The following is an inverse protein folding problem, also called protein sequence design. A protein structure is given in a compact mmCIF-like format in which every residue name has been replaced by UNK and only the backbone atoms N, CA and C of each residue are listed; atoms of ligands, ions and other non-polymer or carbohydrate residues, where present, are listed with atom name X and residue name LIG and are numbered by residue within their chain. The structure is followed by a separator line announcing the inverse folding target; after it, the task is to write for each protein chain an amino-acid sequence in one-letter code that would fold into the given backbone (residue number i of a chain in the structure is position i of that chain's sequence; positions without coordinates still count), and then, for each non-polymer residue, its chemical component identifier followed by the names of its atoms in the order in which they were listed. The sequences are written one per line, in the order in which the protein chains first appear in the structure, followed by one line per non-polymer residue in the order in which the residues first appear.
data_IF_262703699480
#
_entry.id   IF_262703699480
#
_cell.length_a   1.000
_cell.length_b   1.000
_cell.length_c   1.000
_cell.angle_alpha   90.00
_cell.angle_beta   90.00
_cell.angle_gamma   90.00
#
_symmetry.space_group_name_H-M   'P 1'
#
loop_
_entity.id
_entity.type
_entity.pdbx_description
1 polymer ?
#
# COMPACT_ATOMS: atom_id res chain seq x y z
N UNK A 1 8.46 -12.11 5.78
CA UNK A 1 7.76 -11.51 4.59
C UNK A 1 8.29 -11.02 3.65
N UNK A 2 8.02 -11.13 2.65
CA UNK A 2 8.19 -10.03 1.27
C UNK A 2 7.57 -9.12 1.25
N UNK A 3 7.48 -7.58 1.35
CA UNK A 3 6.41 -6.82 0.71
C UNK A 3 7.47 -5.59 -0.03
N UNK A 4 6.30 -5.09 -1.01
CA UNK A 4 6.70 -3.83 -1.79
C UNK A 4 5.87 -3.21 -1.43
N UNK A 5 5.96 -2.02 -0.57
CA UNK A 5 4.88 -0.70 -0.35
C UNK A 5 5.53 0.65 -0.66
N UNK A 6 4.64 0.79 -2.06
CA UNK A 6 4.76 1.93 -3.26
C UNK A 6 4.03 3.12 -2.38
N UNK A 7 4.39 3.94 -2.38
CA UNK A 7 3.57 5.78 -2.23
C UNK A 7 2.35 5.73 -3.20
N UNK A 8 2.52 5.46 -4.60
CA UNK A 8 1.59 5.54 -5.55
C UNK A 8 1.61 4.59 -6.63
N UNK A 9 0.68 4.22 -7.39
CA UNK A 9 0.64 3.84 -8.80
C UNK A 9 1.01 4.43 -9.52
N UNK A 10 1.09 5.24 -9.66
CA UNK A 10 1.41 6.57 -10.83
C UNK A 10 2.26 7.53 -10.59
N UNK A 11 2.97 8.12 -10.87
CA UNK A 11 3.80 9.55 -10.96
C UNK A 11 3.64 10.25 -12.02
N UNK A 12 3.36 11.24 -11.84
CA UNK A 12 2.74 12.66 -12.80
C UNK A 12 3.70 12.35 -14.22
N UNK A 13 3.03 11.71 -15.48
CA UNK A 13 3.80 11.82 -16.82
C UNK A 13 4.08 11.02 -17.08
N UNK A 14 3.68 9.90 -16.46
CA UNK A 14 4.10 8.64 -16.23
C UNK A 14 2.99 7.12 -16.44
N UNK A 15 3.72 6.15 -16.98
CA UNK A 15 2.49 4.99 -17.36
C UNK A 15 2.44 4.31 -15.91
N UNK A 16 0.98 3.79 -15.73
CA UNK A 16 0.78 2.77 -14.41
C UNK A 16 2.25 2.16 -13.90
N UNK A 17 2.12 2.27 -12.45
CA UNK A 17 3.29 1.06 -12.44
C UNK A 17 4.74 0.84 -12.79
N UNK A 18 5.02 2.08 -13.93
CA UNK A 18 6.37 2.43 -14.84
C UNK A 18 7.38 2.29 -14.24
N UNK A 19 7.48 3.43 -12.71
CA UNK A 19 8.27 4.20 -12.15
C UNK A 19 9.26 3.41 -11.05
N UNK A 20 8.78 1.86 -11.37
CA UNK A 20 9.25 1.34 -9.98
C UNK A 20 9.12 -0.40 -10.93
N UNK A 21 9.04 -0.56 -12.25
CA UNK A 21 8.92 -1.45 -13.25
C UNK A 21 10.10 -2.66 -12.77
N UNK A 22 11.09 -2.95 -13.01
CA UNK A 22 11.92 -3.44 -12.41
C UNK A 22 11.80 -3.58 -11.18
N UNK A 23 11.44 -3.08 -9.83
CA UNK A 23 11.18 -3.66 -8.25
C UNK A 23 10.15 -4.57 -8.66
N UNK A 24 9.30 -4.39 -9.09
CA UNK A 24 7.68 -5.36 -8.86
C UNK A 24 8.27 -6.51 -10.13
N UNK A 25 8.15 -6.11 -10.97
CA UNK A 25 8.94 -7.73 -11.69
C UNK A 25 9.45 -8.50 -10.84
N UNK A 26 10.63 -7.83 -10.15
CA UNK A 26 11.59 -8.87 -9.74
C UNK A 26 11.07 -9.37 -8.70
N UNK A 27 10.17 -9.13 -7.67
CA UNK A 27 9.22 -8.99 -6.57
C UNK A 27 8.64 -10.82 -6.76
N UNK A 28 7.93 -10.09 -7.84
CA UNK A 28 6.72 -11.31 -8.53
C UNK A 28 7.63 -12.42 -9.73
N UNK A 29 9.52 -12.09 -9.68
CA UNK A 29 9.51 -13.03 -10.83
C UNK A 29 9.48 -14.74 -10.26
N UNK A 30 9.34 -15.37 -9.08
CA UNK A 30 9.19 -16.21 -8.87
C UNK A 30 7.75 -16.83 -8.30
N UNK A 31 6.32 -16.68 -8.97
CA UNK A 31 4.97 -16.65 -8.74
C UNK A 31 5.09 -18.72 -8.97
N UNK A 32 5.91 -19.28 -9.28
CA UNK A 32 5.61 -20.83 -9.54
C UNK A 32 4.84 -21.14 -10.23
N UNK A 33 4.74 -19.92 -11.60
CA UNK A 33 3.42 -20.46 -12.87
C UNK A 33 2.31 -19.72 -12.51
N UNK A 34 1.53 -19.39 -10.88
CA UNK A 34 0.53 -19.17 -10.62
C UNK A 34 0.32 -17.62 -10.73
N UNK A 35 -0.90 -17.04 -11.23
CA UNK A 35 -0.86 -15.57 -11.23
C UNK A 35 -0.87 -15.05 -10.10
N UNK A 36 -0.56 -13.63 -10.09
CA UNK A 36 -0.64 -12.49 -8.75
C UNK A 36 -2.24 -12.15 -8.62
N UNK A 37 -2.16 -12.27 -7.58
CA UNK A 37 -3.99 -11.99 -7.31
C UNK A 37 -3.98 -10.62 -6.41
N UNK A 38 -5.30 -10.13 -7.92
CA UNK A 38 -4.95 -8.43 -7.61
C UNK A 38 -6.35 -8.26 -6.82
N UNK A 39 -6.60 -7.22 -5.95
CA UNK A 39 -7.38 -6.75 -5.06
C UNK A 39 -8.09 -5.29 -5.59
N UNK A 40 -9.25 -5.65 -6.30
CA UNK A 40 -9.46 -3.70 -6.35
C UNK A 40 -10.42 -3.08 -5.81
N UNK A 41 -10.78 -3.22 -4.47
CA UNK A 41 -11.33 -3.21 -3.51
C UNK A 41 -11.57 -1.60 -2.75
N UNK A 42 -10.03 -0.31 -3.22
CA UNK A 42 -10.53 0.28 -3.04
C UNK A 42 -11.03 1.38 -3.84
N UNK A 43 -11.92 1.15 -4.96
CA UNK A 43 -12.39 2.26 -5.23
C UNK A 43 -13.60 2.04 -5.54
N UNK A 44 -14.17 3.47 -4.84
CA UNK A 44 -14.95 3.77 -4.46
C UNK A 44 -16.63 4.02 -5.59
N UNK A 45 -16.28 4.08 -6.64
CA UNK A 45 -17.17 4.46 -8.05
C UNK A 45 -16.40 5.15 -9.21
N UNK A 46 -16.99 5.00 -10.51
CA UNK A 46 -16.42 5.55 -11.96
C UNK A 46 -15.38 4.33 -12.74
N UNK A 47 -14.65 3.37 -11.81
CA UNK A 47 -13.79 2.52 -12.22
C UNK A 47 -14.70 0.95 -11.87
N UNK A 48 -15.29 0.10 -12.10
CA UNK A 48 -15.32 -1.23 -11.97
C UNK A 48 -14.52 -2.33 -11.60
N UNK A 49 -13.84 -3.01 -11.17
CA UNK A 49 -13.62 -4.06 -10.07
C UNK A 49 -12.70 -4.52 -11.88
N UNK A 50 -13.43 -5.23 -12.80
CA UNK A 50 -12.91 -6.02 -13.76
C UNK A 50 -12.34 -4.56 -14.60
N UNK A 51 -12.66 -3.25 -14.65
CA UNK A 51 -11.65 -2.49 -15.67
C UNK A 51 -10.49 -2.07 -14.67
N UNK A 52 -10.26 -2.05 -13.57
CA UNK A 52 -9.73 -1.83 -12.45
C UNK A 52 -8.12 -3.24 -12.65
N UNK A 53 -8.87 -4.27 -12.76
CA UNK A 53 -7.99 -5.87 -12.78
C UNK A 53 -7.45 -5.98 -13.88
N UNK A 54 -8.37 -4.71 -15.45
CA UNK A 54 -8.05 -4.82 -16.58
C UNK A 54 -6.53 -4.03 -16.52
N UNK A 55 -6.45 -2.81 -15.90
CA UNK A 55 -5.52 -2.04 -16.17
C UNK A 55 -3.89 -2.68 -15.31
N UNK A 56 -4.33 -3.18 -14.21
CA UNK A 56 -2.83 -3.89 -13.62
C UNK A 56 -2.84 -5.14 -14.24
N UNK A 57 -3.36 -5.95 -15.01
CA UNK A 57 -3.28 -6.94 -15.64
C UNK A 57 -2.47 -6.73 -16.52
N UNK A 58 -2.69 -5.53 -17.60
CA UNK A 58 -1.85 -5.29 -18.38
C UNK A 58 -0.86 -4.63 -18.78
N UNK A 59 -0.28 -3.93 -17.37
CA UNK A 59 1.04 -3.87 -16.67
C UNK A 59 2.05 -4.90 -16.42
N UNK A 60 1.41 -5.87 -15.68
CA UNK A 60 2.39 -7.13 -15.27
C UNK A 60 2.37 -8.17 -16.49
N UNK A 61 0.94 -8.27 -17.50
CA UNK A 61 1.17 -9.25 -19.06
C UNK A 61 2.36 -8.14 -19.84
N UNK A 62 2.74 -7.16 -19.75
CA UNK A 62 3.98 -6.82 -20.24
C UNK A 62 5.42 -7.11 -19.86
N UNK A 63 5.21 -7.68 -18.33
CA UNK A 63 6.37 -8.12 -17.85
C UNK A 63 6.28 -9.81 -17.92
N UNK A 64 5.36 -10.61 -18.15
CA UNK A 64 5.09 -11.90 -19.02
C UNK A 64 4.69 -12.45 -17.03
N UNK A 65 4.13 -11.46 -16.67
CA UNK A 65 3.98 -12.33 -15.07
C UNK A 65 2.08 -12.33 -15.44
N UNK A 66 1.10 -13.12 -14.93
CA UNK A 66 0.00 -13.64 -14.78
C UNK A 66 -0.39 -13.07 -14.02
N UNK A 67 -1.65 -12.11 -13.98
CA UNK A 67 -2.60 -11.74 -12.92
C UNK A 67 -4.45 -12.00 -13.01
N UNK A 68 -4.66 -11.74 -11.76
CA UNK A 68 -6.01 -12.28 -11.69
C UNK A 68 -6.81 -11.51 -10.65
N UNK A 69 -7.94 -11.04 -11.15
CA UNK A 69 -8.71 -9.93 -9.77
C UNK A 69 -9.37 -10.99 -8.67
N UNK A 70 -9.30 -10.72 -7.59
CA UNK A 70 -9.63 -11.78 -6.60
C UNK A 70 -11.62 -11.99 -6.86
N UNK A 71 -12.30 -10.96 -7.33
CA UNK A 71 -13.01 -10.84 -7.27
C UNK A 71 -14.23 -11.78 -8.55
N UNK A 72 -12.87 -12.52 -9.06
CA UNK A 72 -13.57 -13.32 -10.48
C UNK A 72 -13.58 -14.72 -10.23
N UNK A 73 -12.91 -14.73 -8.67
CA UNK A 73 -12.44 -16.36 -8.44
C UNK A 73 -14.31 -16.41 -7.33
N UNK A 74 -14.57 -17.65 -7.43
CA UNK A 74 -15.48 -18.18 -6.69
C UNK A 74 -15.78 -18.18 -4.95
N UNK A 75 -14.44 -18.23 -4.38
CA UNK A 75 -14.48 -17.82 -3.30
C UNK A 75 -12.79 -17.00 -3.06
N UNK A 76 -12.55 -16.26 -1.94
CA UNK A 76 -11.56 -16.17 -1.65
C UNK A 76 -10.40 -17.21 -0.93
N UNK A 77 -10.90 -18.48 -0.37
CA UNK A 77 -10.16 -19.64 -0.08
C UNK A 77 -9.62 -20.10 -1.60
N UNK A 78 -10.20 -19.93 -3.10
CA UNK A 78 -10.11 -20.65 -4.18
C UNK A 78 -9.00 -19.27 -4.52
N UNK A 79 -8.92 -18.02 -4.48
CA UNK A 79 -8.02 -16.95 -4.62
C UNK A 79 -6.68 -16.87 -4.14
N UNK A 80 -6.82 -17.80 -3.10
CA UNK A 80 -5.61 -17.63 -2.41
C UNK A 80 -4.69 -19.01 -2.47
N UNK A 81 -5.77 -20.09 -2.84
CA UNK A 81 -4.86 -21.45 -3.41
C UNK A 81 -4.39 -21.07 -4.70
N UNK A 82 -5.07 -19.87 -5.62
CA UNK A 82 -4.32 -20.65 -6.69
C UNK A 82 -3.02 -19.32 -6.66
N UNK A 83 -2.78 -18.40 -5.97
CA UNK A 83 -1.98 -17.17 -5.63
C UNK A 83 -0.40 -17.45 -5.72
N UNK A 84 -0.15 -17.06 -6.61
CA UNK A 84 1.45 -16.73 -6.59
C UNK A 84 2.09 -15.77 -6.13
N UNK A 85 1.45 -14.34 -5.71
CA UNK A 85 1.53 -13.35 -4.93
C UNK A 85 0.01 -12.47 -4.98
N UNK A 86 0.21 -11.48 -4.12
CA UNK A 86 -0.79 -10.35 -3.87
C UNK A 86 -0.14 -9.29 -4.29
N UNK A 87 -1.17 -8.50 -5.14
CA UNK A 87 -1.28 -7.09 -5.10
C UNK A 87 -2.16 -6.35 -4.73
N UNK A 88 -2.41 -5.66 -3.89
CA UNK A 88 -3.41 -4.73 -3.65
C UNK A 88 -3.18 -3.13 -3.65
N UNK A 89 -4.69 -2.54 -4.95
CA UNK A 89 -4.31 -1.45 -5.36
C UNK A 89 -4.86 -0.35 -4.62
N UNK A 90 -4.25 0.99 -4.82
CA UNK A 90 -4.74 2.04 -4.61
C UNK A 90 -6.46 2.72 -4.43
N UNK A 91 -6.74 3.66 -4.02
CA UNK A 91 -7.68 4.36 -4.08
C UNK A 91 -8.25 4.08 -2.36
N UNK A 92 -9.54 4.40 -1.80
CA UNK A 92 -9.94 4.97 -0.64
C UNK A 92 -9.58 3.82 0.44
N UNK A 93 -8.67 4.04 1.36
CA UNK A 93 -8.11 3.03 2.31
C UNK A 93 -9.13 2.34 3.57
N UNK A 94 -9.76 3.67 3.77
CA UNK A 94 -11.31 3.19 4.18
C UNK A 94 -12.02 2.10 3.90
N UNK A 95 -12.57 2.55 2.78
CA UNK A 95 -13.40 0.98 1.54
C UNK A 95 -12.85 -0.21 1.47
N UNK A 96 -11.66 0.56 1.18
CA UNK A 96 -10.80 -0.97 1.28
C UNK A 96 -10.46 -2.27 2.24
N UNK A 97 -10.49 -1.47 3.40
CA UNK A 97 -9.89 -1.92 4.59
C UNK A 97 -11.82 -2.68 5.20
N UNK A 98 -12.35 -1.94 4.70
CA UNK A 98 -14.29 -2.64 5.61
C UNK A 98 -14.15 -3.42 4.51
N UNK A 99 -14.42 -3.43 3.07
CA UNK A 99 -14.56 -4.87 1.83
C UNK A 99 -13.34 -6.14 2.35
N UNK A 100 -12.06 -5.80 2.62
CA UNK A 100 -11.45 -6.99 2.98
C UNK A 100 -11.86 -7.80 4.37
N UNK A 101 -12.41 -6.93 5.13
CA UNK A 101 -13.15 -7.23 6.50
C UNK A 101 -14.48 -8.20 5.97
N UNK A 102 -15.32 -7.45 5.24
CA UNK A 102 -16.73 -8.37 5.06
C UNK A 102 -16.46 -9.39 4.07
N UNK A 103 -15.61 -9.15 3.17
CA UNK A 103 -15.75 -10.39 2.33
C UNK A 103 -14.45 -11.69 2.89
N UNK A 104 -13.70 -11.45 3.98
CA UNK A 104 -13.39 -12.48 4.67
C UNK A 104 -12.37 -12.00 4.02
N UNK A 105 -11.53 -11.77 3.32
CA UNK A 105 -10.55 -11.76 2.17
C UNK A 105 -9.00 -10.99 3.02
N UNK A 106 -9.52 -10.44 4.32
CA UNK A 106 -8.61 -9.85 5.01
C UNK A 106 -7.50 -10.99 5.75
N UNK A 107 -8.10 -11.74 6.71
CA UNK A 107 -7.77 -12.94 7.44
C UNK A 107 -7.14 -13.91 6.27
N UNK A 108 -7.47 -14.56 4.97
CA UNK A 108 -7.10 -15.06 4.19
C UNK A 108 -6.03 -14.53 3.70
N UNK A 109 -5.72 -13.32 3.43
CA UNK A 109 -4.81 -12.25 3.02
C UNK A 109 -3.72 -12.28 3.70
N UNK A 110 -3.80 -12.08 5.23
CA UNK A 110 -2.60 -12.21 6.46
C UNK A 110 -1.90 -13.59 6.38
N UNK A 111 -2.67 -14.66 6.47
CA UNK A 111 -2.41 -15.95 6.73
C UNK A 111 -1.52 -16.13 5.46
N UNK A 112 -1.67 -15.90 4.35
CA UNK A 112 -0.78 -16.25 3.03
C UNK A 112 0.55 -15.25 3.12
N UNK A 113 0.34 -13.94 3.52
CA UNK A 113 1.45 -13.18 3.01
C UNK A 113 2.89 -13.62 4.76
N UNK A 114 2.02 -14.08 5.38
CA UNK A 114 2.90 -14.55 7.10
C UNK A 114 3.24 -15.82 6.31
N UNK A 115 2.48 -16.62 5.83
CA UNK A 115 3.53 -18.29 5.30
C UNK A 115 4.37 -18.15 4.22
N UNK A 116 4.74 -16.91 3.33
CA UNK A 116 5.72 -16.04 2.62
C UNK A 116 5.44 -15.64 1.26
N UNK A 117 3.73 -15.50 0.90
CA UNK A 117 3.56 -15.16 -0.59
C UNK A 117 3.67 -13.60 -0.58
N UNK A 118 4.85 -13.24 -1.33
CA UNK A 118 4.97 -12.08 -1.84
C UNK A 118 3.56 -11.03 -2.25
N UNK A 119 3.72 -10.06 -1.30
CA UNK A 119 3.07 -8.82 -1.48
C UNK A 119 3.56 -7.37 -1.68
N UNK A 120 2.53 -7.01 -3.03
CA UNK A 120 2.43 -5.54 -3.41
C UNK A 120 1.42 -4.46 -2.58
N UNK A 121 1.73 -3.68 -2.28
CA UNK A 121 0.67 -2.31 -2.20
C UNK A 121 0.84 -1.19 -2.64
N UNK A 122 0.24 -0.22 -3.25
CA UNK A 122 0.31 0.77 -3.79
C UNK A 122 -0.88 1.82 -2.85
N UNK A 123 0.10 2.94 -2.41
CA UNK A 123 -1.29 4.25 -1.82
C UNK A 123 -2.06 3.29 -0.78
N UNK A 124 -3.69 3.07 -0.81
CA UNK A 124 -4.79 2.54 0.04
C UNK A 124 -3.60 0.90 0.47
N UNK A 125 -3.46 0.64 -0.34
CA UNK A 125 -2.88 -1.15 -0.49
C UNK A 125 -1.66 -0.84 0.53
N UNK A 126 -0.69 -0.15 0.24
CA UNK A 126 0.65 0.25 1.58
C UNK A 126 0.19 0.44 2.90
N UNK A 127 -0.74 0.85 2.89
CA UNK A 127 -1.58 1.84 4.06
C UNK A 127 -2.14 -0.30 4.92
N UNK A 128 -2.41 -0.90 4.17
CA UNK A 128 -2.54 -1.95 4.78
C UNK A 128 -1.38 -2.80 5.41
N UNK A 129 -0.15 -2.66 4.64
CA UNK A 129 0.83 -3.25 5.54
C UNK A 129 1.33 -2.51 7.16
N UNK A 130 0.88 -1.49 7.18
CA UNK A 130 0.97 -0.63 8.63
C UNK A 130 -0.02 -1.55 9.88
N UNK A 131 0.31 -0.37 11.29
CA UNK A 131 -0.78 -0.83 12.16
C UNK A 131 -2.14 -0.64 12.00
N UNK A 132 -2.19 0.94 11.59
CA UNK A 132 -3.63 1.25 11.68
C UNK A 132 -3.89 2.33 10.44
N UNK A 133 -5.17 2.10 9.80
CA UNK A 133 -5.62 3.36 8.56
C UNK A 133 -5.50 4.25 9.71
N UNK A 134 -5.78 5.07 10.78
CA UNK A 134 -5.19 6.28 11.55
C UNK A 134 -4.64 7.30 11.09
N UNK A 135 -3.71 7.07 10.04
CA UNK A 135 -2.79 8.07 9.30
C UNK A 135 -2.97 8.30 7.67
N UNK A 136 -4.18 7.69 7.50
CA UNK A 136 -4.45 7.11 6.08
C UNK A 136 -4.58 8.90 5.92
N UNK A 137 -4.59 9.17 4.29
CA UNK A 137 -5.15 11.23 3.42
C UNK A 137 -6.28 11.13 2.99
N UNK A 138 -7.04 9.51 3.12
CA UNK A 138 -8.51 9.24 2.71
C UNK A 138 -9.85 10.23 3.46
N UNK A 139 -10.37 10.70 3.21
CA UNK A 139 -11.55 10.38 3.75
C UNK A 139 -12.76 9.26 4.41
N UNK A 140 -12.77 9.02 5.40
CA UNK A 140 -13.64 7.99 6.25
C UNK A 140 -14.84 8.08 5.38
N UNK A 141 -15.20 7.59 4.07
CA UNK A 141 -16.70 7.45 3.38
C UNK A 141 -17.33 6.60 3.68
N UNK A 142 -16.95 5.68 4.42
CA UNK A 142 -17.67 4.65 5.29
C UNK A 142 -17.23 3.88 6.32
N UNK A 143 -17.59 3.07 7.09
CA UNK A 143 -17.23 2.65 8.51
C UNK A 143 -16.85 1.54 8.53
N UNK A 144 -15.25 0.90 8.48
CA UNK A 144 -14.82 -0.03 8.52
C UNK A 144 -14.99 -0.49 9.81
N UNK A 145 -14.95 -1.76 10.34
CA UNK A 145 -15.25 -2.97 11.17
C UNK A 145 -13.95 -2.39 12.37
N UNK A 146 -12.82 -2.20 12.30
CA UNK A 146 -11.71 -2.17 12.68
C UNK A 146 -11.25 -0.87 12.37
N UNK A 147 -9.69 -0.18 12.53
CA UNK A 147 -8.90 0.72 11.74
C UNK A 147 -7.81 0.01 11.71
N UNK A 148 -7.71 -1.36 12.67
CA UNK A 148 -6.32 -1.93 12.69
C UNK A 148 -6.14 -2.76 11.16
N UNK A 149 -5.25 -2.90 10.69
CA UNK A 149 -4.85 -3.53 9.80
C UNK A 149 -3.61 -4.81 9.92
N UNK A 150 -2.92 -5.07 8.83
CA UNK A 150 -2.53 -6.19 8.86
C UNK A 150 -0.97 -6.59 9.99
N UNK A 151 -0.68 -5.17 9.98
CA UNK A 151 0.38 -5.21 11.16
C UNK A 151 1.49 -5.78 10.95
N UNK A 152 2.37 -5.50 9.75
CA UNK A 152 2.89 -6.51 9.24
C UNK A 152 4.83 -5.75 9.32
N UNK A 153 4.12 -4.52 9.80
CA UNK A 153 5.76 -3.74 9.96
C UNK A 153 5.56 -2.59 11.18
N UNK A 154 5.96 -2.39 12.25
CA UNK A 154 5.89 -1.64 12.88
C UNK A 154 5.52 -0.44 13.14
N UNK A 155 4.76 0.41 11.74
CA UNK A 155 4.28 1.61 12.24
C UNK A 155 3.41 2.11 11.08
N UNK A 156 2.47 3.00 11.13
CA UNK A 156 1.85 3.37 9.85
C UNK A 156 2.75 4.01 9.04
N UNK A 157 1.65 4.01 7.73
CA UNK A 157 2.11 4.76 6.71
C UNK A 157 1.54 5.73 6.20
N UNK A 158 2.03 6.92 5.71
CA UNK A 158 1.44 8.31 4.94
C UNK A 158 2.38 8.31 3.64
N UNK A 159 1.30 7.38 2.74
CA UNK A 159 1.55 7.56 1.27
C UNK A 159 0.84 8.98 0.41
N UNK A 160 1.63 9.10 -0.90
CA UNK A 160 1.27 10.64 -0.79
C UNK A 160 1.54 12.15 -0.22
N UNK A 161 2.71 11.72 0.91
CA UNK A 161 3.08 12.70 1.78
C UNK A 161 3.52 13.81 0.94
N UNK A 162 3.16 15.46 1.46
CA UNK A 162 3.75 16.10 1.06
C UNK A 162 4.25 17.27 2.36
N UNK A 163 5.36 17.58 1.78
CA UNK A 163 5.84 18.48 2.58
C UNK A 163 4.86 19.96 2.38
N UNK A 164 5.08 20.79 3.83
CA UNK A 164 4.24 22.02 3.31
C UNK A 164 5.16 22.70 2.39
N UNK A 165 3.97 23.89 1.63
CA UNK A 165 5.14 24.80 0.66
C UNK A 165 5.11 26.01 1.42
N UNK A 166 6.48 26.45 1.02
CA UNK A 166 6.75 27.45 1.99
C UNK A 166 6.01 28.97 1.25
N UNK A 167 5.50 29.21 0.55
CA UNK A 167 4.73 30.27 0.06
C UNK A 167 2.92 29.91 0.23
N UNK A 168 2.63 28.66 0.52
CA UNK A 168 1.42 28.57 0.52
C UNK A 168 0.80 29.68 1.28
N UNK A 169 -0.79 29.92 0.57
CA UNK A 169 -1.62 30.83 1.06
C UNK A 169 -2.88 30.41 1.96
N UNK A 170 -2.46 28.57 1.82
CA UNK A 170 -3.79 27.90 2.26
C UNK A 170 -3.62 27.35 4.07
N UNK A 171 -4.94 27.96 4.78
CA UNK A 171 -4.93 27.88 6.08
C UNK A 171 -5.28 26.40 6.30
N UNK A 172 -5.20 25.55 5.56
CA UNK A 172 -5.21 24.20 6.12
C UNK A 172 -4.50 23.22 6.87
N UNK A 173 -4.70 22.36 7.75
CA UNK A 173 -3.36 22.15 8.19
C UNK A 173 -2.39 21.21 7.52
N UNK A 174 -1.04 21.51 7.72
CA UNK A 174 -0.18 20.74 7.26
C UNK A 174 -0.49 18.79 7.17
N UNK A 175 0.51 17.88 6.28
CA UNK A 175 0.18 16.41 6.81
C UNK A 175 0.93 16.02 8.04
N UNK A 176 2.22 17.14 7.85
CA UNK A 176 3.01 16.67 9.51
C UNK A 176 2.05 17.44 10.66
N UNK A 177 1.22 18.25 10.55
CA UNK A 177 0.43 18.69 11.72
C UNK A 177 -0.62 18.00 12.16
N UNK A 178 -1.35 17.11 10.95
CA UNK A 178 -1.65 15.88 11.15
C UNK A 178 -1.52 14.73 11.59
N UNK A 179 -0.15 14.29 11.22
CA UNK A 179 0.16 13.48 11.84
C UNK A 179 1.03 14.04 13.63
N UNK A 180 1.00 15.07 13.35
CA UNK A 180 1.39 15.30 15.27
C UNK A 180 0.16 15.31 16.23
N UNK A 181 -1.26 15.84 15.06
CA UNK A 181 -2.56 15.82 16.03
C UNK A 181 -2.62 14.31 16.97
N UNK A 182 -2.49 13.30 15.64
CA UNK A 182 -2.08 11.76 15.58
C UNK A 182 -1.46 11.08 17.09
N UNK A 183 -0.58 11.88 17.33
CA UNK A 183 0.35 11.50 18.25
C UNK A 183 0.13 12.00 19.40
N UNK A 184 -0.99 12.66 19.58
CA UNK A 184 -1.31 13.10 20.75
C UNK A 184 -1.95 12.33 21.63
N UNK A 185 -2.94 11.02 20.67
CA UNK A 185 -3.11 9.99 21.29
C UNK A 185 -2.49 8.64 21.06
N UNK A 186 -1.57 7.97 20.28
CA UNK A 186 -1.16 7.62 19.31
C UNK A 186 0.79 7.50 19.46
N UNK A 187 0.94 6.29 19.96
CA UNK A 187 2.45 6.47 19.66
C UNK A 187 3.36 5.38 18.90
N UNK A 188 2.51 4.70 17.70
CA UNK A 188 3.10 4.57 16.94
C UNK A 188 3.74 5.13 15.95
N UNK A 189 5.00 4.98 15.02
CA UNK A 189 6.00 5.71 14.06
C UNK A 189 4.69 5.74 12.78
N UNK A 190 5.03 6.79 12.54
CA UNK A 190 4.60 7.31 11.05
C UNK A 190 5.89 7.28 9.69
N UNK A 191 6.03 6.75 8.70
CA UNK A 191 6.55 6.85 7.65
C UNK A 191 5.50 7.47 6.26
N UNK A 192 6.22 9.18 6.27
CA UNK A 192 5.32 9.87 5.27
C UNK A 192 6.54 9.33 4.20
N UNK A 193 5.56 8.61 3.16
CA UNK A 193 6.18 8.44 1.86
C UNK A 193 6.04 9.21 0.42
N UNK A 194 7.10 9.78 0.21
CA UNK A 194 6.63 10.75 -1.00
C UNK A 194 6.33 9.85 -2.25
N UNK A 195 5.58 10.38 -3.42
CA UNK A 195 5.47 9.58 -4.88
C UNK A 195 6.65 9.31 -5.46
N UNK A 196 7.01 8.50 -5.98
CA UNK A 196 7.89 8.13 -6.84
C UNK A 196 8.98 7.32 -5.77
N UNK A 197 8.58 7.28 -4.46
CA UNK A 197 9.60 5.96 -3.86
C UNK A 197 8.55 4.46 -3.11
N UNK A 198 9.34 4.06 -2.75
CA UNK A 198 8.70 2.37 -2.04
C UNK A 198 9.32 2.11 -0.85
N UNK A 199 8.92 1.23 -0.51
CA UNK A 199 9.73 0.58 0.60
C UNK A 199 9.57 -0.97 0.21
N UNK A 200 10.46 -1.45 0.54
CA UNK A 200 10.69 -3.00 0.38
C UNK A 200 11.15 -3.92 1.66
N UNK A 201 10.05 -4.70 2.08
CA UNK A 201 10.55 -5.55 3.28
C UNK A 201 11.09 -6.81 3.35
N UNK A 202 12.21 -7.38 3.14
CA UNK A 202 12.74 -8.75 3.36
C UNK A 202 13.40 -9.03 4.50
N UNK A 203 13.75 -10.40 5.02
CA UNK A 203 13.94 -10.94 5.92
C UNK A 203 14.01 -9.87 6.89
N UNK A 204 12.72 -9.17 7.59
CA UNK A 204 12.87 -8.51 8.91
C UNK A 204 13.34 -7.04 8.27
N UNK A 205 13.85 -6.70 7.68
CA UNK A 205 14.93 -5.30 6.62
C UNK A 205 13.94 -4.89 5.96
N UNK A 206 13.37 -3.28 6.70
CA UNK A 206 13.04 -2.35 5.72
C UNK A 206 13.63 -1.87 5.13
N UNK A 207 13.71 -1.33 3.81
CA UNK A 207 14.68 -0.50 2.75
C UNK A 207 13.66 0.68 2.09
N UNK A 208 14.48 1.91 1.90
CA UNK A 208 13.90 2.55 1.21
C UNK A 208 14.29 2.68 -0.11
N UNK A 209 13.51 2.89 -1.18
CA UNK A 209 13.66 2.83 -2.63
C UNK A 209 12.95 4.67 -3.36
N UNK A 210 13.51 4.64 -4.52
CA UNK A 210 13.38 6.10 -5.26
C UNK A 210 14.15 7.30 -4.91
N UNK A 211 13.30 8.00 -5.63
CA UNK A 211 14.30 9.50 -6.24
C UNK A 211 13.97 10.09 -4.77
N UNK A 212 13.40 10.07 -3.81
CA UNK A 212 12.86 11.26 -2.39
C UNK A 212 13.21 9.81 -1.38
N UNK A 213 13.39 10.98 -0.07
CA UNK A 213 13.92 10.58 1.10
C UNK A 213 12.54 10.33 1.31
N UNK A 214 12.55 9.75 2.76
CA UNK A 214 10.83 9.67 3.57
C UNK A 214 11.29 10.35 4.61
N UNK A 215 9.94 11.28 5.46
CA UNK A 215 9.91 11.49 6.53
C UNK A 215 9.45 11.00 7.81
N UNK A 216 10.20 10.72 8.69
CA UNK A 216 9.73 9.60 9.83
C UNK A 216 9.49 10.69 11.08
N UNK A 217 7.81 10.12 11.76
CA UNK A 217 7.80 10.40 12.87
C UNK A 217 7.51 9.97 14.05
N UNK A 218 7.85 10.30 15.13
CA UNK A 218 7.83 9.59 16.50
C UNK A 218 7.09 10.48 17.26
N UNK A 219 6.04 9.72 17.82
CA UNK A 219 5.64 10.52 19.62
C UNK A 219 7.08 11.36 20.45
N UNK A 220 6.44 12.66 20.63
CA UNK A 220 7.45 13.01 21.80
C UNK A 220 9.19 13.34 21.13
N UNK A 221 9.38 12.85 19.79
CA UNK A 221 10.33 13.75 19.00
C UNK A 221 10.39 14.33 17.97
N UNK A 222 11.31 15.36 17.17
CA UNK A 222 11.05 15.43 16.17
C UNK A 222 11.54 14.66 15.23
N UNK A 223 10.68 15.23 14.28
CA UNK A 223 10.65 14.29 12.77
C UNK A 223 11.82 14.51 12.07
N UNK A 224 12.51 13.40 11.24
CA UNK A 224 13.39 13.39 10.64
C UNK A 224 13.77 12.85 9.41
N UNK A 225 14.43 13.02 8.44
CA UNK A 225 14.16 12.60 7.26
C UNK A 225 15.35 11.11 7.05
N UNK A 226 14.69 10.18 6.67
CA UNK A 226 15.08 8.65 6.00
C UNK A 226 15.50 8.83 4.70
N UNK A 227 17.40 9.12 4.58
CA UNK A 227 17.53 8.75 3.23
C UNK A 227 17.50 7.43 2.54
N UNK A 228 17.67 6.91 1.65
CA UNK A 228 18.02 6.08 0.79
C UNK A 228 19.13 5.21 1.36
N UNK A 229 18.97 4.44 3.16
CA UNK A 229 19.86 3.61 3.61
C UNK A 229 19.16 2.62 4.26
N UNK A 230 19.36 1.72 4.58
CA UNK A 230 18.41 0.46 5.09
C UNK A 230 18.09 1.07 6.92
N UNK A 231 17.16 0.82 6.80
CA UNK A 231 16.78 0.91 8.44
C UNK A 231 16.42 -0.43 9.36
#
# INVERSE_FOLDING_TARGET
MNLLLASTSTVHGQPYLSYFKEAWSAHFANTQGKPVIFVPYARPGGMSFDDYSALATKAFAEQGIAMRGIHSYPSIDAAMADAGGIFIGGGNTFLLLKTLYESGAFAAIDAAVRSGLPYMGSSAGSNMAGMTVGTSNDMPIVYPPSFDTFSWIPCNLNPHYLDPEDHSTHMGESRATRIAEFHHHNSQAVIGLREGSWLKVEAGKISLFGPHSARVFRSGKAAYELSLIHI
#
